data_IF_714483600708
#
_entry.id   IF_714483600708
#
_cell.length_a   1.000
_cell.length_b   1.000
_cell.length_c   1.000
_cell.angle_alpha   90.00
_cell.angle_beta   90.00
_cell.angle_gamma   90.00
#
_symmetry.space_group_name_H-M   'P 1'
#
loop_
_entity.id
_entity.type
_entity.pdbx_description
1 polymer ?
#
# COMPACT_ATOMS: atom_id res chain seq x y z
N UNK A 1 -8.29 10.35 22.71
CA UNK A 1 -8.71 8.91 22.14
C UNK A 1 -6.53 8.49 22.13
N UNK A 2 -6.39 6.90 22.09
CA UNK A 2 -5.44 6.62 22.56
C UNK A 2 -4.43 6.72 21.01
N UNK A 3 -3.52 7.27 20.93
CA UNK A 3 -2.46 7.73 19.88
C UNK A 3 -2.41 6.36 19.31
N UNK A 4 -2.74 6.39 17.95
CA UNK A 4 -2.44 4.85 17.08
C UNK A 4 -1.72 5.69 15.79
N UNK A 5 -0.59 4.55 14.91
CA UNK A 5 -0.49 4.81 13.47
C UNK A 5 0.67 3.44 13.31
N UNK A 6 -0.25 3.10 12.11
CA UNK A 6 -0.37 1.89 11.36
C UNK A 6 -0.41 2.08 10.06
N UNK A 7 0.75 1.13 9.02
CA UNK A 7 0.37 1.36 8.21
C UNK A 7 -0.70 -0.10 7.53
N UNK A 8 -1.63 1.14 7.16
CA UNK A 8 -3.38 0.50 6.67
C UNK A 8 -3.36 -0.58 5.42
N UNK A 9 -3.12 0.75 4.70
CA UNK A 9 -3.17 -0.02 2.72
C UNK A 9 -1.93 0.07 2.48
N UNK A 10 -1.69 -0.87 1.07
CA UNK A 10 -1.05 -0.31 -0.12
C UNK A 10 -1.72 -0.08 -1.52
N UNK A 11 -1.47 1.19 -1.60
CA UNK A 11 -2.40 1.00 -3.48
C UNK A 11 -1.52 0.80 -4.42
N UNK A 12 -1.95 0.23 -5.24
CA UNK A 12 -1.20 -0.24 -6.95
C UNK A 12 -2.12 -0.04 -7.97
N UNK A 13 -1.58 0.18 -8.42
CA UNK A 13 -2.35 0.42 -10.20
C UNK A 13 -1.94 -0.44 -11.03
N UNK A 14 -3.40 -0.30 -12.06
CA UNK A 14 -3.28 -1.60 -13.17
C UNK A 14 -4.50 -0.56 -14.11
N UNK A 15 -4.52 -1.37 -15.11
CA UNK A 15 -5.44 -0.74 -16.51
C UNK A 15 -6.81 -1.40 -16.52
N UNK A 16 -6.72 -2.81 -16.45
CA UNK A 16 -8.07 -3.75 -15.95
C UNK A 16 -8.52 -3.88 -14.91
N UNK A 17 -8.83 -3.31 -14.35
CA UNK A 17 -9.43 -3.65 -12.61
C UNK A 17 -10.50 -5.15 -12.67
N UNK A 18 -11.75 -5.33 -13.69
CA UNK A 18 -12.47 -6.47 -13.45
C UNK A 18 -11.14 -8.13 -14.16
N UNK A 19 -10.26 -7.96 -14.61
CA UNK A 19 -9.23 -8.62 -14.77
C UNK A 19 -8.51 -9.09 -13.29
N UNK A 20 -8.16 -7.35 -12.92
CA UNK A 20 -7.16 -7.81 -11.31
C UNK A 20 -7.57 -8.14 -10.45
N UNK A 21 -9.17 -8.44 -10.00
CA UNK A 21 -9.98 -8.66 -9.34
C UNK A 21 -10.41 -10.02 -9.29
N UNK A 22 -10.42 -10.91 -10.49
CA UNK A 22 -10.43 -12.32 -10.39
C UNK A 22 -9.50 -12.45 -10.44
N UNK A 23 -8.19 -12.50 -10.34
CA UNK A 23 -6.86 -12.91 -10.42
C UNK A 23 -6.42 -12.43 -8.83
N UNK A 24 -6.98 -11.47 -8.16
CA UNK A 24 -6.64 -11.40 -6.93
C UNK A 24 -7.26 -12.54 -6.05
N UNK A 25 -8.16 -12.61 -6.82
CA UNK A 25 -9.48 -13.68 -5.47
C UNK A 25 -8.64 -15.21 -5.76
N UNK A 26 -8.54 -15.15 -7.64
CA UNK A 26 -8.47 -16.59 -7.68
C UNK A 26 -6.95 -17.44 -7.37
N UNK A 27 -5.79 -15.86 -7.17
CA UNK A 27 -4.38 -16.46 -7.09
C UNK A 27 -3.86 -16.68 -5.30
N UNK A 28 -4.40 -15.51 -4.89
CA UNK A 28 -4.05 -15.00 -3.52
C UNK A 28 -5.66 -15.50 -2.31
N UNK A 29 -6.59 -16.05 -3.16
CA UNK A 29 -7.44 -16.65 -2.23
C UNK A 29 -8.36 -15.47 -1.17
N UNK A 30 -7.94 -14.30 -1.87
CA UNK A 30 -8.79 -12.81 -0.73
C UNK A 30 -10.02 -12.78 -1.52
N UNK A 31 -10.85 -12.00 -0.86
CA UNK A 31 -12.01 -11.70 -1.67
C UNK A 31 -12.17 -9.91 -1.87
N UNK A 32 -12.83 -9.68 -2.71
CA UNK A 32 -13.10 -8.36 -2.83
C UNK A 32 -13.78 -7.81 -1.59
N UNK A 33 -13.71 -6.61 -0.76
CA UNK A 33 -13.99 -6.14 0.18
C UNK A 33 -15.02 -5.08 0.01
N UNK A 34 -14.57 -4.27 -0.72
CA UNK A 34 -15.10 -2.73 -1.01
C UNK A 34 -14.88 -2.16 -2.47
N UNK A 35 -15.44 -1.60 -3.22
CA UNK A 35 -14.95 -0.65 -4.38
C UNK A 35 -15.60 0.76 -3.83
N UNK A 36 -14.88 1.79 -3.96
CA UNK A 36 -15.44 3.31 -3.45
C UNK A 36 -15.77 4.05 -4.54
N UNK A 37 -17.14 4.44 -4.63
CA UNK A 37 -17.24 4.78 -5.69
C UNK A 37 -16.96 6.59 -5.46
N UNK A 38 -16.45 7.14 -4.33
CA UNK A 38 -15.92 8.34 -4.27
C UNK A 38 -14.93 8.55 -4.97
N UNK A 39 -13.95 7.54 -5.49
CA UNK A 39 -12.87 7.70 -6.32
C UNK A 39 -12.96 8.25 -7.98
N UNK A 40 -14.35 7.77 -8.28
CA UNK A 40 -14.77 8.40 -9.53
C UNK A 40 -14.57 9.57 -9.89
N UNK A 41 -14.67 10.46 -8.24
CA UNK A 41 -14.44 11.93 -8.84
C UNK A 41 -13.01 12.12 -9.23
N UNK A 42 -11.98 11.29 -9.36
CA UNK A 42 -10.49 11.70 -9.66
C UNK A 42 -10.29 10.49 -10.96
N UNK A 43 -11.18 10.42 -11.51
CA UNK A 43 -11.22 9.88 -13.20
C UNK A 43 -11.12 8.39 -12.69
N UNK A 44 -11.26 7.52 -11.79
CA UNK A 44 -10.50 5.93 -11.23
C UNK A 44 -11.81 5.39 -10.61
N UNK A 45 -11.28 4.17 -10.70
CA UNK A 45 -12.25 2.93 -9.99
C UNK A 45 -11.42 2.11 -9.43
N UNK A 46 -11.54 1.41 -8.09
CA UNK A 46 -10.88 0.88 -7.60
C UNK A 46 -11.58 -0.67 -6.84
N UNK A 47 -10.33 -1.03 -6.28
CA UNK A 47 -11.08 -2.32 -5.76
C UNK A 47 -10.26 -3.11 -4.37
N UNK A 48 -10.56 -2.84 -3.13
CA UNK A 48 -9.87 -3.19 -1.95
C UNK A 48 -10.31 -4.83 -1.97
N UNK A 49 -8.97 -5.55 -1.24
CA UNK A 49 -8.65 -6.30 -0.45
C UNK A 49 -8.10 -6.40 0.86
N UNK A 50 -8.52 -7.77 1.77
CA UNK A 50 -8.12 -7.52 3.23
C UNK A 50 -6.94 -8.86 3.10
N UNK A 51 -5.65 -8.33 3.47
CA UNK A 51 -4.26 -8.88 4.00
C UNK A 51 -4.43 -9.06 5.46
N UNK A 52 -4.93 -9.87 5.94
CA UNK A 52 -4.86 -9.55 7.27
C UNK A 52 -5.78 -8.26 8.01
N UNK A 53 -5.13 -7.58 8.44
CA UNK A 53 -6.01 -6.25 8.96
C UNK A 53 -5.02 -5.23 8.21
N UNK A 54 -4.39 -5.12 6.80
CA UNK A 54 -4.34 -4.09 6.32
C UNK A 54 -5.23 -4.60 4.83
N UNK A 55 -4.59 -4.18 4.09
CA UNK A 55 -5.33 -3.92 2.71
C UNK A 55 -4.35 -3.29 2.00
N UNK A 56 -4.85 -4.70 0.35
CA UNK A 56 -4.31 -4.27 -1.14
C UNK A 56 -5.22 -3.35 -1.30
N UNK A 57 -5.30 -2.15 -2.10
CA UNK A 57 -6.05 -2.07 -3.11
C UNK A 57 -5.52 -1.76 -4.55
N UNK A 58 -6.16 -1.74 -5.20
CA UNK A 58 -5.99 -1.58 -6.90
C UNK A 58 -6.75 -0.43 -7.38
N UNK A 59 -6.06 0.68 -7.95
CA UNK A 59 -7.34 1.46 -8.82
C UNK A 59 -6.70 1.75 -9.97
N UNK A 60 -7.69 2.23 -10.89
CA UNK A 60 -7.39 1.81 -12.28
C UNK A 60 -8.09 3.15 -12.93
N UNK A 61 -7.67 3.81 -13.57
CA UNK A 61 -7.95 4.79 -14.43
C UNK A 61 -9.33 4.90 -15.26
N UNK A 62 -9.93 5.56 -15.34
CA UNK A 62 -11.22 5.17 -16.11
C UNK A 62 -11.41 6.63 -16.75
N UNK A 63 -10.22 7.61 -16.95
CA UNK A 63 -10.05 8.44 -17.46
C UNK A 63 -9.09 8.88 -17.95
N UNK A 64 -8.53 9.74 -19.15
CA UNK A 64 -7.45 10.31 -19.46
C UNK A 64 -6.89 11.10 -18.73
N UNK A 65 -5.48 11.42 -18.39
CA UNK A 65 -4.35 12.14 -17.73
C UNK A 65 -4.59 12.28 -16.12
N UNK A 66 -5.78 11.02 -15.44
CA UNK A 66 -5.27 10.80 -14.24
C UNK A 66 -4.51 10.56 -13.55
N UNK A 67 -4.02 10.94 -12.08
CA UNK A 67 -2.55 10.91 -11.19
C UNK A 67 -2.23 9.52 -11.00
N UNK A 68 -3.02 8.34 -11.22
CA UNK A 68 -2.55 6.85 -11.37
C UNK A 68 -2.19 6.58 -12.69
N UNK A 69 -3.00 7.13 -14.02
CA UNK A 69 -2.44 6.74 -15.48
C UNK A 69 -1.19 7.34 -15.32
N UNK A 70 -0.70 8.55 -15.22
CA UNK A 70 0.35 9.60 -15.57
C UNK A 70 1.57 8.46 -14.39
N UNK A 71 1.08 8.18 -13.10
CA UNK A 71 2.26 6.65 -12.39
C UNK A 71 2.69 6.07 -13.32
N UNK A 72 1.60 4.87 -13.88
CA UNK A 72 2.05 3.96 -14.51
C UNK A 72 2.55 4.33 -15.89
N UNK A 73 2.09 5.13 -16.75
CA UNK A 73 3.27 5.82 -18.03
C UNK A 73 4.93 6.07 -17.39
N UNK A 74 4.90 7.04 -16.60
CA UNK A 74 6.33 7.17 -15.75
C UNK A 74 6.76 5.89 -15.46
N UNK A 75 6.27 5.08 -14.47
CA UNK A 75 7.01 3.81 -13.79
C UNK A 75 7.05 2.82 -14.49
N UNK A 76 6.57 2.92 -16.22
CA UNK A 76 6.53 1.85 -16.65
C UNK A 76 5.58 0.71 -15.97
N UNK A 77 4.67 1.08 -15.38
CA UNK A 77 4.20 0.13 -14.90
C UNK A 77 4.78 -0.69 -13.24
N UNK A 78 5.73 -0.16 -13.27
CA UNK A 78 7.09 -0.80 -12.02
C UNK A 78 6.73 0.07 -10.69
N UNK A 79 6.45 -0.45 -9.38
CA UNK A 79 6.28 0.01 -8.36
C UNK A 79 4.91 -0.04 -7.88
N UNK A 80 4.63 0.06 -6.76
CA UNK A 80 3.45 0.88 -5.43
C UNK A 80 3.33 1.92 -5.70
N UNK A 81 1.98 2.38 -5.91
CA UNK A 81 1.54 4.15 -6.26
C UNK A 81 1.81 4.38 -4.41
N UNK A 82 0.82 3.91 -3.36
CA UNK A 82 0.82 4.76 -2.09
C UNK A 82 1.05 4.13 -0.64
N UNK A 83 1.40 4.47 0.12
CA UNK A 83 1.26 3.83 0.98
C UNK A 83 0.31 4.54 2.31
N UNK A 84 -0.55 4.09 2.53
CA UNK A 84 -1.81 4.63 3.71
C UNK A 84 -1.67 4.44 4.84
N UNK A 85 -1.53 5.75 5.85
CA UNK A 85 -1.00 5.23 7.41
C UNK A 85 -2.68 5.76 8.09
N UNK A 86 -3.44 4.95 8.83
CA UNK A 86 -4.08 5.45 9.42
C UNK A 86 -3.63 5.64 10.90
N UNK A 87 -3.97 6.62 11.78
CA UNK A 87 -3.51 8.01 12.40
C UNK A 87 -4.75 8.56 13.14
N UNK A 88 -4.45 8.60 14.56
CA UNK A 88 -5.55 9.48 15.22
C UNK A 88 -5.52 11.23 15.02
N UNK A 89 -4.94 11.69 14.33
CA UNK A 89 -4.79 13.11 13.74
C UNK A 89 -3.99 12.89 12.25
N UNK A 90 -4.35 13.11 11.25
CA UNK A 90 -3.94 13.07 9.76
C UNK A 90 -3.06 14.58 9.53
N UNK A 91 -4.02 15.44 10.31
CA UNK A 91 -3.77 17.09 9.41
C UNK A 91 -2.21 17.41 10.46
N UNK A 92 -2.09 16.68 12.18
CA UNK A 92 -1.04 17.41 12.60
C UNK A 92 0.18 16.45 11.59
N UNK A 93 -0.17 15.44 11.31
CA UNK A 93 0.60 14.64 10.61
C UNK A 93 1.22 15.56 8.94
N UNK A 94 0.30 15.92 8.66
CA UNK A 94 0.31 16.38 7.74
C UNK A 94 0.92 18.36 7.60
N UNK A 95 0.70 18.67 8.94
CA UNK A 95 1.38 20.13 9.09
C UNK A 95 2.87 19.44 9.58
N UNK A 96 3.09 18.42 10.43
CA UNK A 96 4.86 18.27 10.29
C UNK A 96 5.49 17.90 9.29
N UNK A 97 4.93 17.10 8.21
CA UNK A 97 5.50 16.69 6.72
C UNK A 97 5.91 17.84 6.46
N UNK A 98 4.92 18.78 6.33
CA UNK A 98 5.15 20.49 5.89
C UNK A 98 6.19 20.86 6.23
N UNK A 99 6.36 21.09 7.59
CA UNK A 99 7.88 21.40 8.26
C UNK A 99 8.75 20.82 8.11
N UNK A 100 8.86 19.77 7.46
CA UNK A 100 9.85 19.52 6.72
C UNK A 100 10.09 19.30 5.59
N UNK A 101 9.91 20.16 4.74
CA UNK A 101 9.60 20.72 3.47
C UNK A 101 9.00 19.51 2.41
N UNK A 102 8.09 18.57 3.11
CA UNK A 102 7.50 17.47 2.74
C UNK A 102 6.10 18.21 2.22
N UNK A 103 5.65 18.47 0.69
CA UNK A 103 4.27 19.09 0.85
C UNK A 103 3.14 18.48 0.95
N UNK A 104 1.89 19.11 1.39
CA UNK A 104 0.62 18.51 0.79
C UNK A 104 0.27 18.70 -0.42
N UNK A 105 -0.34 17.87 -1.12
CA UNK A 105 -1.20 17.32 -2.55
C UNK A 105 -2.15 17.33 -2.46
N UNK A 106 -2.90 16.69 -1.73
CA UNK A 106 -4.59 16.95 -1.49
C UNK A 106 -5.07 16.24 -0.22
N UNK A 107 -6.22 16.94 0.58
CA UNK A 107 -6.53 16.45 1.49
C UNK A 107 -8.11 16.38 0.94
N UNK A 108 -8.66 15.44 2.05
CA UNK A 108 -9.97 14.69 1.62
C UNK A 108 -10.75 14.82 3.08
N UNK A 109 -11.48 15.42 3.06
CA UNK A 109 -12.38 15.57 4.36
C UNK A 109 -13.71 15.65 4.08
N UNK A 110 -14.24 14.49 4.39
CA UNK A 110 -16.00 13.96 4.08
C UNK A 110 -16.36 13.63 5.52
N UNK A 111 -17.98 13.52 5.96
CA UNK A 111 -18.27 13.15 6.95
C UNK A 111 -18.18 11.54 6.76
N UNK A 112 -16.95 11.13 8.44
CA UNK A 112 -16.59 9.58 9.08
C UNK A 112 -15.40 9.16 7.85
N UNK A 113 -14.44 10.23 7.38
CA UNK A 113 -13.50 9.90 6.63
C UNK A 113 -12.58 11.15 7.02
N UNK A 114 -11.37 11.51 7.11
CA UNK A 114 -10.04 12.62 6.77
C UNK A 114 -9.16 11.98 6.18
N UNK A 115 -8.22 12.74 5.18
CA UNK A 115 -7.11 12.24 5.16
C UNK A 115 -6.03 13.57 4.18
N UNK A 116 -4.80 13.17 4.44
CA UNK A 116 -3.36 13.82 3.94
C UNK A 116 -2.72 13.37 3.34
N UNK A 117 -3.11 13.58 1.68
CA UNK A 117 -2.12 13.34 1.24
C UNK A 117 -0.97 14.16 0.50
N UNK A 118 0.24 13.41 0.68
CA UNK A 118 1.65 14.00 0.44
C UNK A 118 2.18 14.06 -0.92
N UNK A 119 3.00 15.16 -1.11
CA UNK A 119 3.40 15.14 -2.74
C UNK A 119 4.24 14.19 -2.75
N UNK A 120 3.66 13.16 -3.86
CA UNK A 120 4.61 12.15 -4.57
C UNK A 120 6.37 12.84 -4.52
N UNK A 121 6.20 13.88 -5.09
CA UNK A 121 8.39 14.06 -5.46
C UNK A 121 8.79 14.25 -4.29
N UNK A 122 8.01 14.68 -3.11
CA UNK A 122 9.12 15.25 -1.99
C UNK A 122 9.17 13.49 -1.21
N UNK A 123 7.55 12.53 -1.17
CA UNK A 123 7.85 11.44 -0.55
C UNK A 123 8.68 10.63 -1.15
N UNK A 124 9.23 10.12 -2.31
CA UNK A 124 10.17 10.17 -3.49
C UNK A 124 9.44 8.51 -3.49
N UNK A 125 9.88 6.84 -3.23
CA UNK A 125 9.54 5.93 -3.40
C UNK A 125 8.13 5.80 -3.76
N UNK A 126 6.94 5.90 -3.00
CA UNK A 126 5.92 6.26 -3.01
C UNK A 126 5.26 7.18 -2.53
N UNK A 127 3.60 7.46 -2.76
CA UNK A 127 3.22 8.70 -2.06
C UNK A 127 2.68 7.70 -0.79
N UNK A 128 3.14 9.20 0.20
CA UNK A 128 2.57 8.93 2.09
C UNK A 128 1.27 9.58 1.85
N UNK A 129 -0.08 8.87 2.51
CA UNK A 129 -1.15 9.61 2.83
C UNK A 129 -1.60 9.36 4.07
N UNK A 130 -1.31 9.92 5.27
CA UNK A 130 -2.16 9.57 6.40
C UNK A 130 -4.01 10.03 6.78
N UNK A 131 -4.33 9.14 6.96
CA UNK A 131 -6.04 9.13 7.05
C UNK A 131 -6.76 8.26 8.20
N UNK A 132 -7.78 8.63 8.50
CA UNK A 132 -8.72 8.67 9.56
C UNK A 132 -10.14 7.95 9.51
N UNK A 133 -10.74 7.40 9.54
CA UNK A 133 -12.18 6.29 9.35
C UNK A 133 -12.48 6.93 11.13
N UNK A 134 -13.81 6.69 10.68
CA UNK A 134 -15.02 6.84 12.30
C UNK A 134 -14.73 5.49 12.88
N UNK A 135 -14.67 4.81 14.00
CA UNK A 135 -14.57 3.74 14.15
C UNK A 135 -13.35 2.73 13.80
N UNK A 136 -12.75 3.62 13.32
CA UNK A 136 -11.19 2.06 12.93
C UNK A 136 -10.01 2.11 14.62
N UNK A 137 -10.56 2.78 14.93
CA UNK A 137 -9.93 2.62 16.75
C UNK A 137 -10.07 0.89 16.80
N UNK A 138 -11.52 0.69 16.77
CA UNK A 138 -10.99 -0.74 16.37
C UNK A 138 -10.76 -1.42 14.98
N UNK A 139 -9.44 -2.28 14.94
CA UNK A 139 -8.92 -2.57 14.33
C UNK A 139 -10.00 -3.82 13.24
N UNK A 140 -10.64 -4.12 13.33
CA UNK A 140 -11.99 -5.29 13.14
C UNK A 140 -13.29 -4.61 12.58
N UNK A 141 -13.60 -3.19 13.36
CA UNK A 141 -14.10 -2.93 13.02
C UNK A 141 -14.99 -1.89 11.83
N UNK A 142 -15.35 -0.94 11.59
CA UNK A 142 -15.88 -0.32 10.11
C UNK A 142 -14.62 0.20 10.24
N UNK A 143 -14.59 0.30 8.48
CA UNK A 143 -13.03 1.34 7.94
C UNK A 143 -13.13 1.70 6.39
N UNK A 144 -13.40 2.94 6.60
CA UNK A 144 -13.84 3.48 5.45
C UNK A 144 -12.32 3.34 4.62
N UNK A 145 -11.89 3.02 3.39
CA UNK A 145 -12.73 2.60 2.49
C UNK A 145 -13.39 1.20 2.29
N UNK A 146 -12.77 0.40 3.22
CA UNK A 146 -12.87 -1.22 2.87
C UNK A 146 -14.53 -1.39 3.25
N UNK A 147 -15.59 -0.65 3.71
CA UNK A 147 -16.60 -0.95 3.65
C UNK A 147 -17.53 -1.59 5.21
N UNK A 148 -17.25 -1.45 5.81
CA UNK A 148 -17.17 -2.88 7.40
C UNK A 148 -17.08 -3.35 7.92
N UNK A 149 -17.25 -3.98 9.00
CA UNK A 149 -16.74 -5.19 9.50
C UNK A 149 -16.65 -6.90 8.93
N UNK A 150 -17.56 -6.59 8.48
CA UNK A 150 -17.72 -7.83 7.31
C UNK A 150 -16.17 -8.35 6.23
N UNK A 151 -15.07 -7.62 6.21
CA UNK A 151 -14.15 -7.56 5.35
C UNK A 151 -12.84 -9.13 6.27
N UNK A 152 -13.07 -9.21 7.33
CA UNK A 152 -12.36 -9.85 8.28
C UNK A 152 -12.61 -10.98 7.62
N UNK A 153 -14.18 -11.84 7.25
CA UNK A 153 -14.31 -13.15 7.10
C UNK A 153 -13.98 -13.66 5.46
N UNK A 154 -13.11 -12.81 4.72
CA UNK A 154 -12.42 -13.31 3.57
C UNK A 154 -11.29 -13.55 3.32
N UNK A 155 -10.62 -13.96 3.97
CA UNK A 155 -8.86 -14.04 4.28
C UNK A 155 -9.05 -16.23 4.22
N UNK A 156 -8.71 -16.57 3.50
CA UNK A 156 -8.37 -17.93 3.42
C UNK A 156 -6.72 -18.26 3.44
N UNK A 157 -6.49 -18.22 2.22
CA UNK A 157 -4.75 -18.69 2.08
C UNK A 157 -4.12 -17.61 2.35
N UNK A 158 -3.95 -16.53 2.21
CA UNK A 158 -3.35 -15.36 2.71
C UNK A 158 -3.58 -14.79 3.91
N UNK A 159 -2.80 -14.81 5.19
CA UNK A 159 -2.89 -14.64 5.94
C UNK A 159 -2.88 -12.63 6.74
N UNK A 160 -1.93 -12.16 6.24
CA UNK A 160 -1.53 -10.75 6.47
C UNK A 160 -0.30 -10.51 5.45
N UNK A 161 0.08 -8.61 5.71
CA UNK A 161 0.67 -8.25 5.03
C UNK A 161 1.72 -8.04 6.64
N UNK A 162 3.11 -8.57 5.95
CA UNK A 162 4.03 -8.34 7.45
C UNK A 162 4.98 -7.40 7.00
N UNK A 163 5.15 -7.01 5.84
CA UNK A 163 6.44 -6.11 5.20
C UNK A 163 6.35 -5.47 4.14
N UNK A 164 6.28 -4.39 3.71
CA UNK A 164 6.42 -3.53 2.93
C UNK A 164 7.80 -3.30 2.60
N UNK A 165 8.45 -3.65 1.29
CA UNK A 165 10.05 -3.15 1.29
C UNK A 165 10.23 -2.00 -0.17
N UNK A 166 10.71 -0.91 0.03
CA UNK A 166 11.36 -0.21 -0.72
C UNK A 166 13.06 -0.13 -1.21
N UNK A 167 12.79 -0.15 -2.39
CA UNK A 167 14.14 -0.70 -3.15
C UNK A 167 14.95 1.08 -3.42
N UNK A 168 16.09 0.99 -3.30
CA UNK A 168 16.48 2.59 -3.09
C UNK A 168 17.98 2.01 -3.70
N UNK A 169 18.92 2.82 -4.81
CA UNK A 169 20.45 3.21 -4.60
C UNK A 169 20.63 3.71 -3.77
N UNK A 170 19.94 4.18 -2.04
CA UNK A 170 20.42 4.64 -1.38
C UNK A 170 19.53 4.60 -0.14
N UNK A 171 19.79 3.41 0.13
CA UNK A 171 18.15 2.71 1.56
C UNK A 171 18.19 3.00 2.56
N UNK A 172 19.73 3.62 3.07
CA UNK A 172 19.26 4.43 4.10
C UNK A 172 18.85 5.85 4.21
N UNK A 173 19.53 6.61 3.31
CA UNK A 173 18.54 7.96 2.72
C UNK A 173 17.83 7.97 2.87
N UNK A 174 16.93 7.02 1.84
CA UNK A 174 15.41 7.04 1.88
C UNK A 174 14.86 6.94 3.30
N UNK A 175 15.11 6.03 3.71
CA UNK A 175 14.45 5.35 5.07
C UNK A 175 15.02 6.39 6.60
N UNK A 176 16.01 6.93 6.45
CA UNK A 176 15.67 8.35 7.58
C UNK A 176 15.09 9.21 6.62
N UNK A 177 14.42 9.90 5.54
CA UNK A 177 13.89 10.37 4.88
C UNK A 177 12.39 10.18 5.58
N UNK A 178 12.14 8.55 5.36
CA UNK A 178 10.50 8.60 6.02
C UNK A 178 10.58 8.17 7.42
N UNK A 179 11.64 7.95 8.04
CA UNK A 179 11.91 8.26 9.17
C UNK A 179 11.41 9.01 10.13
N UNK A 180 11.47 11.01 9.59
CA UNK A 180 11.28 11.73 9.55
C UNK A 180 9.79 12.36 9.60
N UNK A 181 8.82 11.68 8.25
CA UNK A 181 8.21 11.93 7.56
C UNK A 181 6.97 11.06 8.97
N UNK A 182 7.57 10.12 8.86
CA UNK A 182 6.06 8.88 9.81
C UNK A 182 6.82 9.18 11.70
N UNK A 183 7.65 10.09 11.57
CA UNK A 183 8.05 10.49 12.92
C UNK A 183 8.22 8.91 14.01
N UNK A 184 8.68 7.86 13.40
CA UNK A 184 8.99 6.49 13.80
C UNK A 184 10.37 6.47 13.33
N UNK A 185 11.12 5.99 14.54
CA UNK A 185 12.70 5.30 14.64
C UNK A 185 12.81 4.51 13.56
N UNK A 186 14.01 5.01 12.54
CA UNK A 186 14.76 3.86 11.22
C UNK A 186 15.77 3.48 11.99
N UNK A 187 15.74 2.21 12.28
CA UNK A 187 16.73 1.00 12.65
C UNK A 187 17.15 0.40 11.78
N UNK A 188 18.68 0.65 11.48
CA UNK A 188 20.10 0.52 10.45
C UNK A 188 19.52 -1.30 10.62
N UNK A 189 20.12 -1.46 9.15
CA UNK A 189 20.45 -3.05 9.37
C UNK A 189 21.10 -3.16 8.08
N UNK A 190 22.54 -3.43 7.57
CA UNK A 190 23.50 -3.40 6.97
C UNK A 190 23.70 -1.84 5.70
N UNK A 191 23.46 -1.95 4.70
CA UNK A 191 23.40 -0.76 3.57
C UNK A 191 21.95 -0.05 3.82
N UNK A 192 20.69 -0.51 4.30
CA UNK A 192 19.65 -0.13 4.26
C UNK A 192 19.02 -0.02 6.27
N UNK A 193 17.92 -0.76 6.35
CA UNK A 193 17.32 -0.18 7.25
C UNK A 193 15.73 -0.88 7.79
N UNK A 194 14.79 -0.21 9.07
CA UNK A 194 13.96 -0.68 8.96
C UNK A 194 13.05 0.66 9.91
N UNK A 195 11.42 0.67 9.57
CA UNK A 195 11.04 1.18 10.15
C UNK A 195 9.89 0.46 10.62
N UNK A 196 9.39 0.30 12.12
CA UNK A 196 8.39 -0.50 12.40
C UNK A 196 7.23 0.28 12.53
N UNK A 197 6.18 -0.15 12.26
CA UNK A 197 5.09 -0.03 12.26
C UNK A 197 3.61 -0.58 12.39
N UNK A 198 3.57 -0.65 13.68
CA UNK A 198 2.48 -1.73 14.45
C UNK A 198 2.72 -3.15 13.96
N UNK A 199 1.78 -3.74 13.51
CA UNK A 199 1.60 -4.59 12.82
C UNK A 199 2.50 -5.17 11.64
N UNK A 200 3.36 -4.55 11.14
CA UNK A 200 3.93 -4.22 10.07
C UNK A 200 5.50 -3.76 9.99
N UNK A 201 6.65 -3.79 8.89
CA UNK A 201 7.26 -3.14 8.98
C UNK A 201 7.32 -2.44 7.51
N UNK A 202 8.42 -1.30 7.29
CA UNK A 202 8.81 -0.53 6.21
C UNK A 202 10.20 -1.35 6.21
N UNK A 203 10.94 -2.26 5.23
CA UNK A 203 12.32 -2.15 4.52
C UNK A 203 12.90 -1.23 3.62
N UNK A 204 14.06 -1.24 3.93
CA UNK A 204 14.33 -0.18 2.77
C UNK A 204 15.64 -0.96 2.39
N UNK A 205 15.87 -1.47 1.20
CA UNK A 205 16.86 -2.23 0.80
C UNK A 205 17.43 -1.75 -0.39
N UNK A 206 19.00 -2.12 -0.51
CA UNK A 206 19.46 -1.93 -2.09
C UNK A 206 18.43 -2.47 -2.97
N UNK A 207 17.98 -1.67 -4.22
CA UNK A 207 17.47 -1.87 -5.57
C UNK A 207 18.52 -2.20 -6.28
N UNK A 208 18.67 -2.91 -7.37
CA UNK A 208 18.78 -2.94 -8.87
C UNK A 208 18.60 -1.99 -9.93
N UNK A 209 17.94 -1.15 -9.75
CA UNK A 209 17.43 0.02 -10.15
C UNK A 209 17.96 1.26 -9.46
N UNK A 210 18.51 2.37 -10.64
CA UNK A 210 18.44 3.52 -9.79
C UNK A 210 17.23 4.13 -9.73
N UNK A 211 16.58 3.95 -9.58
CA UNK A 211 15.20 4.52 -9.26
C UNK A 211 14.66 4.21 -7.64
N UNK A 212 13.85 4.87 -6.98
CA UNK A 212 13.47 4.57 -5.50
C UNK A 212 11.92 4.19 -5.84
N UNK A 213 12.01 2.39 -5.62
CA UNK A 213 10.24 2.33 -5.63
C UNK A 213 9.64 1.36 -4.62
N UNK A 214 8.72 1.62 -4.37
CA UNK A 214 7.98 0.43 -3.36
C UNK A 214 7.97 -0.70 -4.52
N UNK A 215 8.47 -1.89 -3.62
CA UNK A 215 8.65 -3.62 -5.20
C UNK A 215 8.54 -4.35 -4.27
N UNK A 216 8.03 -4.24 -3.08
CA UNK A 216 8.07 -6.00 -2.42
C UNK A 216 7.03 -5.60 -1.00
N UNK A 217 6.29 -6.51 -1.29
CA UNK A 217 4.94 -6.92 -0.39
C UNK A 217 5.24 -8.08 0.10
N UNK A 218 5.76 -8.53 1.53
CA UNK A 218 5.75 -9.87 2.06
C UNK A 218 4.46 -10.43 2.54
N UNK A 219 4.13 -11.26 2.22
CA UNK A 219 2.94 -12.05 3.13
C UNK A 219 3.03 -13.07 3.42
N UNK A 220 2.46 -13.41 4.56
CA UNK A 220 2.37 -14.86 5.55
C UNK A 220 1.17 -14.90 4.68
N UNK A 221 1.48 -16.51 4.30
CA UNK A 221 0.99 -17.08 3.53
C UNK A 221 0.28 -18.47 4.36
N UNK A 222 -0.68 -19.36 3.85
CA UNK A 222 -0.88 -20.92 4.46
C UNK A 222 -0.34 -22.16 3.16
N UNK A 223 -0.92 -21.40 2.23
CA UNK A 223 -0.02 -22.34 0.66
C UNK A 223 0.26 -21.15 -0.07
N UNK A 224 1.66 -21.28 0.07
CA UNK A 224 2.73 -20.62 -0.49
C UNK A 224 2.54 -21.93 -2.30
N UNK A 225 3.00 -22.99 -2.17
CA UNK A 225 3.14 -23.64 -3.44
C UNK A 225 1.64 -23.31 -4.09
N UNK A 226 0.56 -23.42 -3.33
CA UNK A 226 -0.87 -23.51 -4.68
C UNK A 226 -1.57 -21.88 -5.40
N UNK A 227 -0.77 -20.80 -4.37
CA UNK A 227 -0.40 -19.59 -4.78
C UNK A 227 0.50 -19.09 -6.03
N UNK A 228 1.85 -20.07 -5.91
CA UNK A 228 2.70 -19.52 -7.33
C UNK A 228 2.20 -20.60 -8.21
N UNK A 229 1.21 -22.15 -7.83
CA UNK A 229 0.57 -22.73 -9.29
C UNK A 229 -0.34 -21.68 -9.74
N UNK A 230 -1.47 -20.82 -9.36
CA UNK A 230 -2.55 -20.26 -9.46
C UNK A 230 -1.64 -19.16 -10.27
N UNK A 231 -0.73 -18.35 -10.03
CA UNK A 231 -0.21 -17.29 -10.73
C UNK A 231 0.60 -18.17 -12.28
N UNK A 232 1.00 -18.81 -12.01
CA UNK A 232 1.70 -19.27 -12.84
C UNK A 232 0.69 -19.68 -14.06
N UNK A 233 -0.34 -20.51 -13.56
CA UNK A 233 -1.07 -20.73 -14.72
C UNK A 233 -2.03 -19.81 -15.37
N UNK A 234 -2.04 -18.57 -15.02
CA UNK A 234 -2.26 -17.32 -15.34
C UNK A 234 -1.61 -16.61 -16.07
N UNK A 235 -0.04 -16.93 -16.15
CA UNK A 235 0.57 -16.18 -16.82
C UNK A 235 1.46 -14.98 -15.98
N UNK A 236 0.83 -15.09 -15.00
CA UNK A 236 2.09 -14.20 -13.92
C UNK A 236 3.37 -14.47 -13.69
N UNK A 237 4.24 -13.66 -13.62
CA UNK A 237 6.05 -14.38 -13.47
C UNK A 237 5.77 -14.81 -12.15
N UNK A 238 6.67 -16.33 -11.68
CA UNK A 238 7.12 -16.78 -10.74
C UNK A 238 8.42 -16.90 -10.40
N UNK A 239 9.00 -16.42 -9.56
CA UNK A 239 10.01 -16.82 -9.02
C UNK A 239 10.60 -16.83 -7.27
N UNK A 240 11.80 -17.30 -6.95
CA UNK A 240 12.02 -17.83 -6.22
C UNK A 240 12.10 -16.36 -4.87
N UNK A 241 11.74 -15.74 -5.55
CA UNK A 241 11.35 -13.96 -4.95
C UNK A 241 10.31 -13.75 -4.56
N UNK A 242 9.26 -14.44 -5.29
CA UNK A 242 7.64 -14.10 -5.12
C UNK A 242 7.14 -13.92 -6.54
N UNK A 243 5.81 -13.85 -6.38
CA UNK A 243 4.61 -13.50 -7.83
C UNK A 243 5.05 -12.09 -8.23
N UNK A 244 4.91 -11.60 -9.32
CA UNK A 244 4.98 -10.35 -10.03
C UNK A 244 3.48 -9.99 -10.20
N UNK A 245 3.12 -8.89 -9.96
CA UNK A 245 1.68 -8.54 -9.45
C UNK A 245 1.29 -6.66 -9.43
N UNK A 246 0.59 -6.88 -10.40
CA UNK A 246 0.26 -5.31 -10.46
C UNK A 246 1.76 -4.14 -10.57
N UNK A 247 2.62 -4.34 -10.83
CA UNK A 247 3.78 -3.94 -10.69
C UNK A 247 5.04 -3.84 -9.27
N UNK A 248 4.52 -4.94 -8.44
CA UNK A 248 5.38 -5.15 -7.20
C UNK A 248 5.24 -6.54 -7.09
N UNK A 249 6.32 -7.04 -6.09
CA UNK A 249 6.51 -8.33 -6.17
C UNK A 249 6.17 -8.86 -4.86
N UNK A 250 5.22 -9.58 -4.83
CA UNK A 250 4.04 -10.65 -3.37
C UNK A 250 5.29 -11.84 -3.43
N UNK A 251 5.92 -11.36 -1.97
CA UNK A 251 6.78 -12.45 -1.75
C UNK A 251 5.88 -13.07 -0.48
N UNK A 252 6.12 -14.36 -0.75
CA UNK A 252 5.42 -15.48 0.20
C UNK A 252 6.18 -16.30 0.91
N UNK A 253 5.12 -15.60 2.46
CA UNK A 253 6.74 -16.06 3.55
C UNK A 253 5.41 -17.23 4.14
N UNK A 254 5.69 -18.36 4.62
CA UNK A 254 5.27 -19.57 4.92
C UNK A 254 4.64 -19.84 6.53
#
# INVERSE_FOLDING_TARGET
MADYFRLRQICLVANDLPRVIGDMEAIFGVKLAYQDPHVRQYGLENALFPFGLAFVEIVSPVEANTAAGRFLERSNGVGGYMAIFNCSDPERRGRHANALGVRTAHTIDHPGFRAVQLNPRDCRAAMIEFDRSDGEEDLRGPYHPAGGSGWTKAIRVTRRLIEMVIESPNPADIGQHWSRILEKPFAPDGEGGRIAVDMTAIRFAKGEDSREVLRTLAIEVADRAGIEQRASKRGYSVTAAGVEFCGVRFQLVS
#
